data_IF_426940467511
#
_entry.id   IF_426940467511
#
_cell.length_a   1.000
_cell.length_b   1.000
_cell.length_c   1.000
_cell.angle_alpha   90.00
_cell.angle_beta   90.00
_cell.angle_gamma   90.00
#
_symmetry.space_group_name_H-M   'P 1'
#
loop_
_entity.id
_entity.type
_entity.pdbx_description
1 polymer ?
#
# COMPACT_ATOMS: atom_id res chain seq x y z
N UNK A 1 -9.47 -24.01 19.45
CA UNK A 1 -11.34 -23.96 19.17
C UNK A 1 -11.71 -22.91 20.35
N UNK A 2 -12.17 -21.66 19.39
CA UNK A 2 -12.62 -20.54 20.29
C UNK A 2 -14.05 -20.61 20.38
N UNK A 3 -14.21 -20.65 21.78
CA UNK A 3 -15.34 -20.79 22.20
C UNK A 3 -16.39 -20.22 22.16
N UNK A 4 -17.98 -20.98 21.28
CA UNK A 4 -19.12 -20.71 20.59
C UNK A 4 -19.69 -19.42 21.11
N UNK A 5 -19.75 -19.01 22.63
CA UNK A 5 -19.95 -17.95 22.92
C UNK A 5 -19.14 -16.71 23.13
N UNK A 6 -17.78 -17.05 22.88
CA UNK A 6 -16.76 -15.50 22.01
C UNK A 6 -17.39 -15.47 20.91
N UNK A 7 -17.40 -16.02 19.73
CA UNK A 7 -18.12 -15.78 18.67
C UNK A 7 -19.19 -14.83 18.48
N UNK A 8 -20.13 -15.75 19.65
CA UNK A 8 -21.48 -15.05 18.97
C UNK A 8 -21.62 -13.44 20.23
N UNK A 9 -20.41 -13.07 21.39
CA UNK A 9 -20.38 -11.81 21.73
C UNK A 9 -19.83 -11.23 20.40
N UNK A 10 -18.94 -11.58 19.76
CA UNK A 10 -18.22 -10.39 18.54
C UNK A 10 -19.60 -10.30 17.63
N UNK A 11 -20.24 -11.12 17.17
CA UNK A 11 -21.12 -11.19 15.86
C UNK A 11 -22.29 -10.06 16.66
N UNK A 12 -22.60 -10.17 17.98
CA UNK A 12 -24.06 -9.18 18.37
C UNK A 12 -23.59 -7.44 19.02
N UNK A 13 -22.15 -7.80 18.88
CA UNK A 13 -21.30 -6.70 19.08
C UNK A 13 -20.89 -5.75 17.78
N UNK A 14 -20.48 -6.55 17.00
CA UNK A 14 -20.43 -6.14 15.34
C UNK A 14 -21.64 -5.74 15.14
N UNK A 15 -22.40 -6.60 14.80
CA UNK A 15 -24.01 -6.16 14.35
C UNK A 15 -24.64 -5.25 14.83
N UNK A 16 -24.54 -4.75 16.38
CA UNK A 16 -25.60 -3.42 17.10
C UNK A 16 -24.30 -2.53 16.42
N UNK A 17 -22.91 -2.64 16.23
CA UNK A 17 -22.34 -1.22 15.85
C UNK A 17 -22.88 -0.75 14.24
N UNK A 18 -23.09 -1.86 13.21
CA UNK A 18 -23.21 -1.80 11.79
C UNK A 18 -24.27 -1.24 12.03
N UNK A 19 -25.61 -1.14 12.77
CA UNK A 19 -26.82 -0.64 12.94
C UNK A 19 -26.79 0.36 13.63
N UNK A 20 -26.15 0.80 13.87
CA UNK A 20 -26.26 2.21 14.69
C UNK A 20 -25.34 3.20 13.89
N UNK A 21 -24.12 2.59 13.19
CA UNK A 21 -23.49 3.30 12.16
C UNK A 21 -24.59 3.72 11.02
N UNK A 22 -25.33 2.64 10.22
CA UNK A 22 -26.31 3.13 9.14
C UNK A 22 -27.88 3.56 9.86
N UNK A 23 -27.81 4.43 11.20
CA UNK A 23 -28.53 5.26 11.49
C UNK A 23 -29.99 4.61 12.03
N UNK A 24 -29.98 3.10 11.94
CA UNK A 24 -31.37 2.28 11.76
C UNK A 24 -31.41 1.94 13.42
N UNK A 25 -32.69 2.09 13.91
CA UNK A 25 -33.42 1.32 15.01
C UNK A 25 -33.54 -0.66 14.75
N UNK A 26 -33.87 -0.93 15.92
CA UNK A 26 -33.62 -2.54 15.98
C UNK A 26 -34.97 -2.47 15.03
N UNK A 27 -36.37 -2.21 14.98
CA UNK A 27 -37.25 -2.59 14.09
C UNK A 27 -37.51 -1.84 12.63
N UNK A 28 -36.77 -0.93 12.45
CA UNK A 28 -35.96 -0.67 11.26
C UNK A 28 -35.57 -1.57 10.27
N UNK A 29 -35.00 -2.38 10.93
CA UNK A 29 -33.32 -2.88 10.94
C UNK A 29 -34.59 -4.59 10.23
N UNK A 30 -35.10 -4.82 11.47
CA UNK A 30 -36.17 -6.31 11.24
C UNK A 30 -36.38 -5.69 9.88
N UNK A 31 -37.32 -4.77 9.89
CA UNK A 31 -38.48 -4.51 8.55
C UNK A 31 -37.30 -4.65 7.48
N UNK A 32 -36.30 -4.03 7.33
CA UNK A 32 -35.68 -4.46 6.37
C UNK A 32 -34.86 -5.70 5.38
N UNK A 33 -35.20 -6.86 6.44
CA UNK A 33 -34.52 -8.05 6.67
C UNK A 33 -35.78 -8.84 6.87
N UNK A 34 -37.23 -8.37 7.28
CA UNK A 34 -37.92 -9.69 6.91
C UNK A 34 -38.05 -9.94 8.54
N UNK A 35 -37.47 -9.67 9.31
CA UNK A 35 -38.08 -10.49 10.63
C UNK A 35 -38.40 -9.98 11.38
N UNK A 36 -38.40 -9.98 12.55
CA UNK A 36 -39.15 -9.15 13.67
C UNK A 36 -37.86 -8.67 14.65
N UNK A 37 -38.50 -7.41 15.29
CA UNK A 37 -37.98 -6.64 16.59
C UNK A 37 -37.17 -7.05 17.83
N UNK A 38 -37.83 -8.61 17.76
CA UNK A 38 -37.42 -9.69 18.82
C UNK A 38 -36.01 -10.55 18.52
N UNK A 39 -36.32 -10.78 17.06
CA UNK A 39 -35.18 -11.47 16.64
C UNK A 39 -33.90 -11.04 16.45
N UNK A 40 -33.89 -9.71 16.17
CA UNK A 40 -33.00 -8.33 15.73
C UNK A 40 -32.38 -8.09 17.08
N UNK A 41 -33.08 -7.84 18.33
CA UNK A 41 -33.05 -7.86 19.74
C UNK A 41 -32.54 -8.88 20.21
N UNK A 42 -32.65 -10.49 20.28
CA UNK A 42 -32.12 -11.24 20.32
C UNK A 42 -30.73 -11.63 20.26
N UNK A 43 -30.29 -11.30 18.86
CA UNK A 43 -29.16 -11.29 18.06
C UNK A 43 -28.12 -10.27 18.49
N UNK A 44 -28.41 -9.05 19.46
CA UNK A 44 -27.60 -8.39 19.83
C UNK A 44 -27.46 -8.53 20.89
N UNK A 45 -28.09 -8.69 21.53
CA UNK A 45 -27.79 -9.45 22.84
C UNK A 45 -26.91 -10.33 23.26
N UNK A 46 -26.27 -11.00 22.07
CA UNK A 46 -25.70 -12.63 21.78
C UNK A 46 -26.41 -13.51 22.62
N UNK A 47 -27.89 -13.41 22.40
CA UNK A 47 -28.98 -14.41 22.65
C UNK A 47 -28.99 -15.84 21.76
N UNK A 48 -28.37 -15.77 20.60
CA UNK A 48 -28.85 -16.25 19.43
C UNK A 48 -27.91 -15.49 18.86
N UNK A 49 -27.45 -15.96 16.96
CA UNK A 49 -26.54 -16.03 15.90
C UNK A 49 -27.89 -15.73 15.27
N UNK A 50 -27.97 -14.95 14.07
CA UNK A 50 -28.17 -14.46 12.81
C UNK A 50 -27.80 -16.21 12.30
N UNK A 51 -29.02 -17.06 11.53
CA UNK A 51 -27.90 -17.84 10.42
C UNK A 51 -27.35 -16.93 8.95
N UNK A 52 -26.56 -17.48 8.32
CA UNK A 52 -25.67 -17.92 7.08
C UNK A 52 -26.20 -16.30 6.42
N UNK A 53 -27.38 -16.77 5.93
CA UNK A 53 -28.03 -16.28 4.73
C UNK A 53 -28.78 -15.06 5.11
N UNK A 54 -29.02 -14.66 6.54
CA UNK A 54 -29.49 -12.96 7.12
C UNK A 54 -28.06 -12.66 7.40
N UNK A 55 -26.98 -12.71 8.24
CA UNK A 55 -25.55 -12.88 7.59
C UNK A 55 -25.39 -11.95 6.68
N UNK A 56 -25.55 -12.68 5.67
CA UNK A 56 -24.88 -12.25 4.03
C UNK A 56 -25.80 -10.71 3.70
N UNK A 57 -27.03 -11.22 3.59
CA UNK A 57 -27.77 -10.03 3.87
C UNK A 57 -27.60 -8.95 4.63
N UNK A 58 -27.19 -9.10 6.05
CA UNK A 58 -26.68 -7.58 6.55
C UNK A 58 -25.65 -7.43 6.06
N UNK A 59 -24.71 -8.25 5.65
CA UNK A 59 -23.24 -7.84 5.22
C UNK A 59 -23.48 -7.06 3.37
N UNK A 60 -24.53 -7.36 2.80
CA UNK A 60 -24.83 -6.30 1.78
C UNK A 60 -25.36 -5.34 1.99
N UNK A 61 -25.97 -5.13 3.34
CA UNK A 61 -26.96 -3.88 3.73
C UNK A 61 -25.95 -3.01 3.91
N UNK A 62 -24.95 -3.85 4.51
CA UNK A 62 -23.95 -2.52 5.39
C UNK A 62 -22.67 -2.56 4.58
N UNK A 63 -22.51 -3.67 3.48
CA UNK A 63 -21.76 -2.93 2.44
C UNK A 63 -19.52 -3.32 3.42
N UNK A 64 -20.21 -4.40 3.70
CA UNK A 64 -19.02 -5.49 4.66
C UNK A 64 -19.00 -6.76 4.20
N UNK A 65 -17.83 -7.34 4.96
CA UNK A 65 -17.68 -8.84 4.52
C UNK A 65 -18.20 -9.74 5.40
N UNK A 66 -18.63 -10.85 5.25
CA UNK A 66 -19.02 -11.88 6.93
C UNK A 66 -17.92 -12.25 7.78
N UNK A 67 -16.67 -11.71 7.36
CA UNK A 67 -15.66 -11.97 8.13
C UNK A 67 -15.59 -10.64 8.94
N UNK A 68 -16.03 -9.34 8.89
CA UNK A 68 -16.03 -8.13 9.92
C UNK A 68 -16.83 -8.62 10.54
N UNK A 69 -18.03 -9.57 10.77
CA UNK A 69 -18.69 -10.00 12.13
C UNK A 69 -18.13 -10.11 13.08
N UNK A 70 -16.84 -11.44 12.40
CA UNK A 70 -16.25 -11.98 13.50
C UNK A 70 -15.25 -11.67 13.76
N UNK A 71 -14.46 -10.66 13.13
CA UNK A 71 -13.02 -10.04 13.58
C UNK A 71 -13.01 -9.70 14.44
N UNK A 72 -12.22 -9.34 15.49
CA UNK A 72 -11.63 -9.38 16.88
C UNK A 72 -11.15 -7.45 16.45
N UNK A 73 -11.71 -6.02 16.88
CA UNK A 73 -11.05 -4.87 16.54
C UNK A 73 -12.20 -3.95 16.54
N UNK A 74 -11.69 -2.81 16.49
CA UNK A 74 -12.73 -1.45 15.81
C UNK A 74 -13.61 -2.16 14.65
N UNK A 75 -14.94 -2.34 14.51
CA UNK A 75 -15.64 -2.46 13.47
C UNK A 75 -15.27 -1.80 12.17
N UNK A 76 -14.66 -1.86 11.18
CA UNK A 76 -14.38 -1.34 9.99
C UNK A 76 -15.61 -0.61 9.15
N UNK A 77 -15.51 0.61 8.64
CA UNK A 77 -16.49 1.49 8.26
C UNK A 77 -17.41 0.58 7.24
N UNK A 78 -18.34 0.96 7.12
CA UNK A 78 -19.50 0.37 6.02
C UNK A 78 -18.53 1.18 4.46
N UNK A 79 -18.29 0.19 3.43
CA UNK A 79 -17.51 0.40 2.39
C UNK A 79 -16.22 0.57 2.13
N UNK A 80 -15.23 0.72 3.61
CA UNK A 80 -14.01 0.58 3.56
C UNK A 80 -13.38 -0.29 2.83
N UNK A 81 -13.92 -1.39 2.48
CA UNK A 81 -13.35 -2.89 1.72
C UNK A 81 -13.33 -2.37 0.31
N UNK A 82 -14.49 -2.09 -0.39
CA UNK A 82 -15.03 -2.06 -1.76
C UNK A 82 -14.14 -1.12 -1.95
N UNK A 83 -14.16 0.47 -1.27
CA UNK A 83 -13.46 2.03 -1.25
C UNK A 83 -11.58 1.28 -1.71
N UNK A 84 -11.50 0.53 -0.61
CA UNK A 84 -10.11 0.28 -0.79
C UNK A 84 -9.40 -0.61 -1.75
N UNK A 85 -10.11 -1.39 -2.22
CA UNK A 85 -9.81 -2.15 -4.00
C UNK A 85 -9.86 -1.43 -4.68
N UNK A 86 -10.79 -0.25 -4.79
CA UNK A 86 -10.53 0.65 -5.60
C UNK A 86 -9.79 1.55 -6.14
N UNK A 87 -9.40 2.17 -4.86
CA UNK A 87 -8.39 3.21 -4.57
C UNK A 87 -6.93 2.44 -4.89
N UNK A 88 -6.75 1.31 -4.39
CA UNK A 88 -5.65 0.61 -5.33
C UNK A 88 -5.50 0.29 -6.60
N UNK A 89 -6.31 0.24 -7.46
CA UNK A 89 -7.05 0.22 -8.71
C UNK A 89 -6.91 1.18 -9.87
N UNK A 90 -6.70 2.55 -8.77
CA UNK A 90 -6.94 3.55 -9.35
C UNK A 90 -5.41 4.20 -9.33
N UNK A 91 -4.57 4.05 -8.18
CA UNK A 91 -3.04 4.18 -7.39
C UNK A 91 -2.76 3.59 -8.87
N UNK A 92 -2.52 2.28 -9.30
CA UNK A 92 -2.10 1.60 -10.00
C UNK A 92 -1.70 1.92 -11.23
N UNK A 93 -3.11 2.73 -11.95
CA UNK A 93 -3.37 3.30 -13.32
C UNK A 93 -2.49 4.50 -13.06
N UNK A 94 -2.96 5.11 -12.29
CA UNK A 94 -2.22 6.66 -12.43
C UNK A 94 -0.10 6.31 -12.38
N UNK A 95 0.09 5.38 -11.30
CA UNK A 95 1.64 5.04 -11.92
C UNK A 95 1.81 4.65 -12.99
N UNK A 96 1.02 3.79 -14.13
CA UNK A 96 1.00 3.10 -15.06
C UNK A 96 0.63 4.44 -16.48
N UNK A 97 0.27 5.33 -16.21
CA UNK A 97 0.34 6.47 -16.78
C UNK A 97 1.15 7.41 -16.84
N UNK A 98 1.83 7.72 -15.74
CA UNK A 98 2.46 8.29 -15.42
C UNK A 98 3.83 7.53 -15.76
N UNK A 99 4.11 6.21 -15.78
CA UNK A 99 5.48 5.86 -15.97
C UNK A 99 5.15 5.70 -17.79
N UNK A 100 4.64 5.57 -18.42
CA UNK A 100 3.82 5.81 -19.88
C UNK A 100 4.07 6.90 -20.03
N UNK A 101 4.51 8.16 -19.39
CA UNK A 101 4.38 9.47 -20.18
C UNK A 101 6.26 9.50 -20.22
N UNK A 102 6.80 8.99 -19.04
CA UNK A 102 8.08 8.95 -18.77
C UNK A 102 8.69 8.13 -20.43
N UNK A 103 8.58 7.19 -20.59
CA UNK A 103 9.11 6.15 -21.74
C UNK A 103 8.26 6.79 -23.10
N UNK A 104 6.99 7.61 -23.36
CA UNK A 104 6.91 8.27 -24.55
C UNK A 104 7.73 9.60 -24.51
N UNK A 105 8.30 10.40 -23.67
CA UNK A 105 9.19 11.44 -23.69
C UNK A 105 10.45 10.97 -24.47
N UNK A 106 10.88 10.03 -23.55
CA UNK A 106 12.17 9.57 -23.75
C UNK A 106 12.16 8.60 -25.37
N UNK A 107 11.06 7.91 -25.56
CA UNK A 107 10.99 7.20 -27.44
C UNK A 107 11.04 8.86 -28.53
N UNK A 108 10.29 9.95 -27.93
CA UNK A 108 10.41 10.82 -28.59
C UNK A 108 11.61 11.76 -28.90
N UNK A 109 12.42 12.04 -27.96
CA UNK A 109 13.54 12.12 -27.66
C UNK A 109 14.49 11.64 -28.30
N UNK A 110 14.32 9.75 -28.39
CA UNK A 110 15.33 9.29 -29.41
C UNK A 110 15.36 9.35 -31.00
N UNK A 111 13.96 9.74 -30.87
CA UNK A 111 13.89 9.81 -32.40
C UNK A 111 14.21 11.35 -32.88
N UNK A 112 13.92 11.82 -32.28
CA UNK A 112 14.31 13.52 -32.32
C UNK A 112 15.90 13.54 -32.66
N UNK A 113 16.58 13.37 -31.54
CA UNK A 113 18.16 13.11 -31.54
C UNK A 113 18.96 12.27 -32.71
N UNK A 114 17.75 11.35 -33.05
CA UNK A 114 18.66 10.37 -34.44
C UNK A 114 18.11 11.25 -35.48
N UNK A 115 17.28 11.76 -35.77
CA UNK A 115 16.61 12.44 -36.96
C UNK A 115 17.69 13.46 -37.05
N UNK A 116 17.72 14.64 -36.12
CA UNK A 116 18.46 15.57 -36.45
C UNK A 116 20.02 15.47 -36.02
N UNK A 117 20.84 14.61 -35.26
CA UNK A 117 21.61 14.60 -35.25
C UNK A 117 22.49 12.47 -35.08
N UNK A 118 22.50 12.60 -36.76
CA UNK A 118 22.73 11.13 -37.10
C UNK A 118 24.34 10.71 -36.80
N UNK A 119 24.93 9.62 -36.19
CA UNK A 119 25.82 9.29 -35.77
C UNK A 119 26.00 9.11 -34.31
N UNK A 120 25.31 9.56 -33.40
CA UNK A 120 25.55 9.54 -31.61
C UNK A 120 24.55 8.32 -31.31
N UNK A 121 25.20 8.05 -30.26
CA UNK A 121 25.04 7.22 -29.12
C UNK A 121 23.30 7.81 -28.58
N UNK A 122 22.62 7.69 -29.59
CA UNK A 122 21.27 8.40 -28.62
C UNK A 122 20.63 7.50 -27.90
N UNK A 123 20.89 6.17 -28.10
CA UNK A 123 20.18 4.92 -26.74
C UNK A 123 19.97 5.45 -25.48
N UNK A 124 21.08 6.09 -24.95
CA UNK A 124 21.46 6.36 -23.95
C UNK A 124 19.90 6.79 -23.21
N UNK A 125 19.38 7.79 -24.05
CA UNK A 125 18.30 8.32 -23.79
C UNK A 125 17.13 7.28 -23.25
N UNK A 126 17.40 6.20 -23.55
CA UNK A 126 16.79 4.98 -22.77
C UNK A 126 16.60 5.03 -21.25
N UNK A 127 18.46 5.00 -21.26
CA UNK A 127 18.88 4.64 -19.97
C UNK A 127 18.80 5.95 -18.74
N UNK A 128 18.75 7.02 -18.89
CA UNK A 128 17.89 8.03 -18.57
C UNK A 128 16.80 8.06 -18.15
N UNK A 129 16.08 7.79 -19.16
CA UNK A 129 14.45 7.19 -18.78
C UNK A 129 14.35 5.89 -17.63
N UNK A 130 15.12 5.60 -17.40
CA UNK A 130 15.01 4.20 -16.22
C UNK A 130 15.34 5.12 -15.21
N UNK A 131 16.03 5.95 -14.86
CA UNK A 131 16.59 6.96 -14.19
C UNK A 131 14.89 7.80 -13.00
N UNK A 132 14.71 8.91 -14.64
CA UNK A 132 13.44 9.36 -14.46
C UNK A 132 12.56 8.26 -13.87
N UNK A 133 12.30 7.21 -14.43
CA UNK A 133 10.65 6.63 -14.18
C UNK A 133 11.13 6.06 -12.39
N UNK A 134 12.59 5.71 -12.20
CA UNK A 134 12.53 5.71 -10.96
C UNK A 134 12.37 6.52 -9.95
N UNK A 135 12.41 8.03 -10.31
CA UNK A 135 12.30 8.76 -9.09
C UNK A 135 10.72 9.14 -9.15
N UNK A 136 9.72 9.29 -9.98
CA UNK A 136 8.58 9.00 -10.23
C UNK A 136 7.82 7.94 -9.24
N UNK A 137 8.11 6.96 -9.54
CA UNK A 137 7.59 5.80 -8.52
C UNK A 137 8.23 5.99 -7.07
N UNK A 138 9.37 6.58 -6.81
CA UNK A 138 9.62 7.05 -5.28
C UNK A 138 8.52 7.42 -4.96
N UNK A 139 8.29 9.02 -5.72
CA UNK A 139 7.48 10.03 -5.09
C UNK A 139 6.05 9.22 -5.04
N UNK A 140 5.40 8.29 -5.82
CA UNK A 140 4.11 7.92 -5.84
C UNK A 140 4.03 6.05 -4.60
N UNK A 141 5.54 6.06 -4.48
CA UNK A 141 5.62 4.90 -2.60
C UNK A 141 5.48 5.88 -1.36
N UNK A 142 5.94 6.93 -1.68
CA UNK A 142 6.08 7.86 -0.27
C UNK A 142 4.43 8.32 -0.23
N UNK A 143 4.18 9.26 -1.41
CA UNK A 143 2.59 9.68 -0.97
C UNK A 143 1.53 8.75 -0.61
N UNK A 144 1.58 7.33 -1.33
CA UNK A 144 0.72 6.28 -0.77
C UNK A 144 1.48 5.54 -0.06
N UNK A 145 2.47 5.67 0.50
CA UNK A 145 3.37 4.91 1.71
C UNK A 145 3.33 3.52 1.28
N UNK A 146 3.67 2.68 0.01
CA UNK A 146 4.12 1.85 -0.37
C UNK A 146 5.40 1.34 -0.06
N UNK A 147 5.63 1.22 1.10
CA UNK A 147 7.20 0.72 1.49
C UNK A 147 7.99 -0.15 0.62
N UNK A 148 7.28 -1.45 -0.16
CA UNK A 148 7.72 -2.21 -0.77
C UNK A 148 8.56 -1.41 -2.07
N UNK A 149 7.19 -0.93 -2.75
CA UNK A 149 7.49 -0.03 -3.83
C UNK A 149 8.62 0.96 -3.65
N UNK A 150 8.50 1.21 -2.55
CA UNK A 150 9.62 2.56 -2.13
C UNK A 150 11.10 1.74 -2.35
N UNK A 151 11.34 0.83 -1.75
CA UNK A 151 12.52 0.27 -1.34
C UNK A 151 12.84 -0.10 -2.94
N UNK A 152 12.29 -1.08 -3.40
CA UNK A 152 12.75 -1.27 -5.32
C UNK A 152 13.21 0.19 -6.05
N UNK A 153 12.19 0.97 -5.72
CA UNK A 153 12.30 2.07 -6.54
C UNK A 153 13.71 2.87 -5.91
N UNK A 154 14.13 3.45 -4.88
CA UNK A 154 15.22 3.54 -4.70
C UNK A 154 16.60 2.62 -5.01
N UNK A 155 16.46 1.16 -5.00
CA UNK A 155 17.24 0.58 -5.43
C UNK A 155 17.65 0.34 -7.13
N UNK A 156 16.50 0.35 -7.53
CA UNK A 156 16.79 0.79 -9.28
C UNK A 156 17.30 1.95 -9.64
N UNK A 157 17.06 3.07 -8.64
CA UNK A 157 17.75 4.33 -9.05
C UNK A 157 19.09 4.29 -8.59
N UNK A 158 19.90 4.05 -7.54
CA UNK A 158 21.11 3.63 -7.40
C UNK A 158 21.91 2.50 -8.55
N UNK A 159 20.94 1.84 -8.87
CA UNK A 159 22.14 1.14 -9.80
C UNK A 159 22.10 1.74 -11.28
N UNK A 160 20.70 2.39 -11.46
CA UNK A 160 20.78 2.70 -12.70
C UNK A 160 21.26 4.03 -12.67
N UNK A 161 21.28 5.27 -12.13
CA UNK A 161 22.15 6.16 -11.47
C UNK A 161 23.91 5.83 -11.88
N UNK A 162 24.24 5.00 -11.58
CA UNK A 162 26.09 4.13 -11.28
C UNK A 162 26.15 4.07 -13.21
N UNK A 163 25.29 3.21 -13.52
CA UNK A 163 25.16 2.55 -14.75
C UNK A 163 25.17 4.33 -16.10
N UNK A 164 24.16 5.23 -15.72
CA UNK A 164 23.96 5.95 -16.03
C UNK A 164 25.47 7.22 -16.40
N UNK A 165 25.96 7.08 -15.18
CA UNK A 165 27.89 7.75 -14.98
C UNK A 165 28.36 7.09 -15.38
N UNK A 166 28.35 5.43 -15.40
CA UNK A 166 29.74 4.22 -16.24
C UNK A 166 29.68 4.92 -17.75
N UNK A 167 28.28 4.84 -18.51
CA UNK A 167 28.01 4.93 -19.77
C UNK A 167 28.48 6.42 -20.39
N UNK A 168 28.15 7.37 -19.80
CA UNK A 168 28.31 8.56 -20.19
C UNK A 168 29.89 8.85 -20.16
N UNK A 169 30.72 8.90 -19.07
CA UNK A 169 31.76 8.73 -18.53
C UNK A 169 32.67 7.77 -19.74
N UNK A 170 32.13 6.62 -20.05
CA UNK A 170 32.62 5.75 -20.95
C UNK A 170 32.83 6.49 -22.32
N UNK A 171 31.71 6.89 -22.83
CA UNK A 171 31.57 7.52 -24.22
C UNK A 171 32.25 9.04 -24.47
N UNK A 172 32.59 9.66 -22.88
CA UNK A 172 33.24 11.21 -23.41
C UNK A 172 34.63 10.60 -23.46
N UNK A 173 35.41 9.61 -22.30
CA UNK A 173 36.53 9.01 -22.14
C UNK A 173 36.87 8.85 -24.57
N UNK A 174 36.09 7.55 -24.52
CA UNK A 174 36.69 7.20 -25.74
C UNK A 174 36.48 8.26 -27.47
N UNK A 175 35.68 9.30 -27.02
CA UNK A 175 35.77 10.60 -27.83
C UNK A 175 36.98 10.83 -27.86
N UNK A 176 37.19 11.36 -26.40
CA UNK A 176 38.85 11.58 -26.56
C UNK A 176 40.07 10.92 -25.93
N UNK A 177 39.88 10.22 -27.12
CA UNK A 177 40.97 8.91 -26.94
C UNK A 177 41.71 8.77 -25.67
N UNK A 178 40.81 8.83 -24.59
CA UNK A 178 41.15 7.91 -23.57
C UNK A 178 41.17 6.62 -22.84
N UNK A 179 41.79 5.68 -21.87
CA UNK A 179 41.68 4.85 -21.46
C UNK A 179 40.18 4.67 -20.47
N UNK A 180 39.55 3.34 -21.01
CA UNK A 180 37.93 3.43 -20.27
C UNK A 180 38.24 1.97 -18.79
N UNK A 181 39.45 1.48 -19.01
CA UNK A 181 39.67 -0.10 -18.18
C UNK A 181 39.10 0.15 -16.50
N UNK A 182 39.60 1.64 -16.29
CA UNK A 182 39.28 1.53 -15.11
C UNK A 182 38.24 2.12 -14.11
N UNK A 183 36.91 2.51 -15.34
CA UNK A 183 35.41 3.09 -15.22
C UNK A 183 34.41 1.97 -14.14
N UNK A 184 34.85 0.73 -14.39
CA UNK A 184 34.03 0.28 -13.71
C UNK A 184 33.78 -0.18 -12.24
N UNK A 185 35.29 0.57 -11.75
CA UNK A 185 35.21 0.64 -10.25
C UNK A 185 34.12 1.40 -9.36
N UNK A 186 33.30 2.27 -10.33
CA UNK A 186 32.32 2.74 -10.26
C UNK A 186 30.79 2.19 -9.51
N UNK A 187 31.15 0.82 -10.08
CA UNK A 187 29.76 -0.16 -9.74
C UNK A 187 30.16 -0.40 -8.15
N UNK A 188 31.33 -0.41 -8.03
CA UNK A 188 31.59 -1.06 -5.94
C UNK A 188 30.62 0.31 -5.57
N UNK A 189 30.88 1.50 -5.58
CA UNK A 189 29.87 2.61 -5.00
C UNK A 189 28.43 2.03 -4.41
N UNK A 190 28.33 1.44 -5.39
CA UNK A 190 26.72 0.55 -5.34
C UNK A 190 26.30 -0.45 -4.30
N UNK A 191 27.68 -0.82 -3.47
CA UNK A 191 27.75 -1.60 -2.62
C UNK A 191 27.17 -1.11 -0.76
N UNK A 192 27.97 -0.12 -0.67
CA UNK A 192 27.55 0.48 0.61
C UNK A 192 26.88 0.87 0.42
N UNK A 193 26.18 1.76 -0.74
CA UNK A 193 24.57 2.92 -1.36
C UNK A 193 23.52 1.87 -0.38
N UNK A 194 23.47 0.43 -1.18
CA UNK A 194 22.76 -0.87 -1.40
C UNK A 194 23.06 -1.17 0.55
N UNK A 195 23.56 -1.27 0.68
CA UNK A 195 23.96 -1.51 2.36
C UNK A 195 23.04 -0.69 3.09
N UNK A 196 23.16 0.56 3.30
CA UNK A 196 22.78 1.39 3.41
C UNK A 196 20.95 1.73 3.63
N UNK A 197 20.79 1.53 1.99
CA UNK A 197 19.02 1.55 2.06
C UNK A 197 18.42 0.77 2.65
N UNK A 198 19.00 -0.79 2.78
CA UNK A 198 18.87 -1.78 3.12
C UNK A 198 18.65 -1.54 5.26
N UNK A 199 19.83 -1.10 5.33
CA UNK A 199 20.15 -0.58 6.80
C UNK A 199 18.75 0.16 7.45
N UNK A 200 18.77 1.40 6.23
CA UNK A 200 17.21 2.17 6.68
C UNK A 200 16.39 1.47 6.79
N UNK A 201 15.97 0.92 6.08
CA UNK A 201 14.71 0.09 6.18
C UNK A 201 14.32 -0.78 7.41
N UNK A 202 15.45 -1.60 7.36
CA UNK A 202 15.24 -2.22 8.84
C UNK A 202 15.48 -1.11 10.31
N UNK A 203 16.15 -0.29 9.97
CA UNK A 203 15.87 0.84 11.14
C UNK A 203 14.27 1.07 11.10
N UNK A 204 13.86 1.42 10.33
CA UNK A 204 12.84 2.50 10.38
C UNK A 204 11.47 1.42 10.79
N UNK A 205 11.70 0.22 10.33
CA UNK A 205 10.66 -0.82 10.30
C UNK A 205 11.02 -1.25 11.94
N UNK A 206 11.91 -1.47 12.89
CA UNK A 206 12.06 -1.39 14.22
C UNK A 206 11.71 0.09 15.04
N UNK A 207 12.00 1.47 14.43
CA UNK A 207 11.00 2.51 15.27
C UNK A 207 9.58 2.22 15.41
N UNK A 208 9.19 1.86 14.11
CA UNK A 208 7.86 1.81 13.65
C UNK A 208 7.40 0.87 14.81
N UNK A 209 7.45 -0.78 14.97
CA UNK A 209 7.41 -1.62 16.04
C UNK A 209 7.57 -1.20 17.65
N UNK A 210 8.29 -0.51 17.68
CA UNK A 210 8.99 -0.11 19.16
C UNK A 210 7.90 0.97 19.45
N UNK A 211 7.66 2.19 18.63
CA UNK A 211 6.10 3.01 18.63
C UNK A 211 4.96 1.82 18.93
N UNK A 212 4.64 1.28 18.02
CA UNK A 212 3.06 0.92 18.49
C UNK A 212 3.28 0.08 19.40
N UNK A 213 4.34 -0.85 20.24
CA UNK A 213 4.00 -1.56 21.41
C UNK A 213 3.94 -0.09 22.38
N UNK A 214 4.74 1.05 22.40
CA UNK A 214 4.45 1.70 23.57
C UNK A 214 3.27 2.37 23.14
N UNK A 215 2.77 3.06 22.01
CA UNK A 215 1.13 3.04 22.29
C UNK A 215 0.14 2.31 22.74
N UNK A 216 0.08 1.11 22.45
CA UNK A 216 -0.45 -0.47 23.31
C UNK A 216 -0.30 -0.52 24.68
N UNK A 217 0.80 -0.34 25.50
CA UNK A 217 0.74 -0.18 26.72
C UNK A 217 0.19 0.89 27.20
N UNK A 218 0.53 2.24 26.56
CA UNK A 218 -0.34 3.51 27.34
C UNK A 218 -2.03 3.40 27.11
N UNK A 219 -2.24 2.88 25.86
CA UNK A 219 -3.79 2.19 25.91
C UNK A 219 -4.06 1.57 27.35
N UNK A 220 -3.93 0.31 27.45
CA UNK A 220 -3.98 -0.74 28.29
C UNK A 220 -3.22 -0.23 29.70
N UNK A 221 -2.73 0.97 29.91
CA UNK A 221 -2.19 1.77 31.18
C UNK A 221 -3.92 2.18 31.51
N UNK A 222 -4.31 2.78 30.52
CA UNK A 222 -5.20 4.07 30.84
C UNK A 222 -6.39 3.34 30.89
N UNK A 223 -6.90 2.05 30.51
CA UNK A 223 -8.10 1.25 30.78
C UNK A 223 -8.00 0.82 31.77
N UNK A 224 -7.16 0.41 32.54
CA UNK A 224 -6.70 -0.31 33.82
C UNK A 224 -7.44 1.19 34.98
N UNK A 225 -6.71 2.07 34.55
CA UNK A 225 -7.00 3.63 35.67
C UNK A 225 -8.55 3.45 35.43
N UNK A 226 -9.03 3.52 34.34
CA UNK A 226 -10.65 3.17 34.23
C UNK A 226 -11.82 2.38 34.86
N UNK A 227 -11.07 1.49 35.40
CA UNK A 227 -11.67 0.46 36.22
C UNK A 227 -11.85 0.21 37.60
N UNK A 228 -10.46 1.07 38.24
CA UNK A 228 -10.20 1.68 39.38
C UNK A 228 -11.60 2.44 39.53
#
# INVERSE_FOLDING_TARGET
MENTNEINAKIAKNLTYYRKQAGLTQAELAQKINYSDKSVSKWESGNGIPDVYILLELAELYGITLNDFVEDGEPKMPGATENKKKTRGLHLLIMLLSSGIVWLVATCLFVLLHLFFPGGEWWVSFLYAVVANAIVLIVFAGIWKYRMLGFFSVSTLIWTALTCIYVTARLLTEQNGGNVGGLWYLFLLGIPLQILEILWVFFRSLFTKNRNKKDKNVNTKAEIEKQE
#
